data_IF_674495385885
#
_entry.id   IF_674495385885
#
_cell.length_a   1.000
_cell.length_b   1.000
_cell.length_c   1.000
_cell.angle_alpha   90.00
_cell.angle_beta   90.00
_cell.angle_gamma   90.00
#
_symmetry.space_group_name_H-M   'P 1'
#
loop_
_entity.id
_entity.type
_entity.pdbx_description
1 polymer ?
#
# COMPACT_ATOMS: atom_id res chain seq x y z
N UNK A 1 9.52 -14.57 -8.58
CA UNK A 1 8.81 -15.84 -8.02
C UNK A 1 8.84 -16.79 -9.70
N UNK A 2 9.09 -18.13 -9.75
CA UNK A 2 9.18 -19.01 -10.72
C UNK A 2 7.83 -18.84 -11.31
N UNK A 3 8.00 -19.27 -12.69
CA UNK A 3 6.75 -19.91 -13.75
C UNK A 3 5.74 -20.67 -12.95
N UNK A 4 6.06 -21.55 -12.62
CA UNK A 4 6.04 -23.24 -11.82
C UNK A 4 4.92 -22.66 -10.92
N UNK A 5 5.21 -21.83 -9.90
CA UNK A 5 4.84 -20.88 -9.01
C UNK A 5 3.30 -20.31 -9.72
N UNK A 6 3.62 -19.53 -10.71
CA UNK A 6 2.65 -18.66 -11.16
C UNK A 6 0.97 -19.83 -12.14
N UNK A 7 1.76 -21.19 -12.49
CA UNK A 7 1.21 -21.71 -12.82
C UNK A 7 -0.21 -22.59 -11.94
N UNK A 8 0.72 -22.63 -10.62
CA UNK A 8 -0.25 -23.13 -9.44
C UNK A 8 -1.19 -22.48 -9.04
N UNK A 9 -1.16 -21.07 -8.65
CA UNK A 9 -1.28 -19.83 -8.44
C UNK A 9 -3.33 -19.62 -9.66
N UNK A 10 -2.91 -19.67 -11.24
CA UNK A 10 -3.76 -19.63 -11.82
C UNK A 10 -4.55 -21.02 -11.48
N UNK A 11 -4.19 -22.49 -11.67
CA UNK A 11 -4.92 -23.51 -11.32
C UNK A 11 -5.78 -22.89 -10.02
N UNK A 12 -5.60 -22.62 -8.90
CA UNK A 12 -5.99 -22.34 -7.88
C UNK A 12 -7.13 -21.94 -7.91
N UNK A 13 -7.24 -20.56 -8.63
CA UNK A 13 -8.00 -19.70 -9.27
C UNK A 13 -9.27 -20.45 -10.25
N UNK A 14 -9.00 -21.41 -11.11
CA UNK A 14 -9.11 -21.86 -11.98
C UNK A 14 -10.68 -22.93 -11.37
N UNK A 15 -9.90 -23.45 -10.24
CA UNK A 15 -11.05 -24.23 -9.47
C UNK A 15 -11.93 -23.41 -9.11
N UNK A 16 -11.95 -22.57 -8.54
CA UNK A 16 -12.89 -21.53 -8.32
C UNK A 16 -14.19 -20.87 -9.49
N UNK A 17 -13.04 -20.40 -10.11
CA UNK A 17 -14.14 -19.90 -11.11
C UNK A 17 -14.21 -20.69 -12.58
N UNK A 18 -15.28 -20.74 -13.34
CA UNK A 18 -15.77 -21.13 -14.11
C UNK A 18 -15.56 -20.61 -15.31
N UNK A 19 -14.92 -21.65 -16.46
CA UNK A 19 -13.90 -21.31 -17.76
C UNK A 19 -13.28 -19.65 -17.70
N UNK A 20 -12.59 -19.64 -16.36
CA UNK A 20 -11.27 -18.76 -16.09
C UNK A 20 -9.82 -19.77 -15.92
N UNK A 21 -8.77 -19.05 -16.59
CA UNK A 21 -8.58 -18.49 -17.69
C UNK A 21 -9.66 -18.99 -18.77
N UNK A 22 -9.92 -18.17 -20.31
CA UNK A 22 -10.60 -18.27 -21.19
C UNK A 22 -10.30 -19.56 -21.85
N UNK A 23 -10.80 -20.00 -22.66
CA UNK A 23 -10.61 -21.67 -23.61
C UNK A 23 -9.40 -20.88 -24.73
N UNK A 24 -8.45 -21.80 -24.48
CA UNK A 24 -6.91 -21.19 -25.10
C UNK A 24 -6.30 -19.87 -25.20
N UNK A 25 -6.59 -19.32 -23.92
CA UNK A 25 -5.32 -18.36 -23.43
C UNK A 25 -4.76 -18.91 -22.23
N UNK A 26 -4.32 -19.86 -21.51
CA UNK A 26 -4.43 -20.12 -20.20
C UNK A 26 -2.52 -20.10 -20.57
N UNK A 27 -1.86 -20.26 -21.55
CA UNK A 27 -0.55 -19.61 -21.79
C UNK A 27 -0.16 -18.29 -21.30
N UNK A 28 -1.04 -17.69 -22.31
CA UNK A 28 -1.17 -15.94 -22.34
C UNK A 28 -1.44 -15.69 -21.06
N UNK A 29 -2.80 -16.37 -20.53
CA UNK A 29 -2.80 -15.55 -18.80
C UNK A 29 -1.26 -15.82 -17.92
N UNK A 30 -1.10 -17.45 -18.17
CA UNK A 30 0.16 -17.67 -16.77
C UNK A 30 1.44 -16.53 -17.71
N UNK A 31 1.83 -15.97 -18.62
CA UNK A 31 2.65 -15.05 -19.28
C UNK A 31 2.36 -13.61 -18.83
N UNK A 32 1.02 -13.17 -18.95
CA UNK A 32 0.63 -11.62 -18.39
C UNK A 32 0.88 -12.01 -16.65
N UNK A 33 0.46 -12.88 -15.75
CA UNK A 33 0.77 -13.07 -14.59
C UNK A 33 2.11 -13.50 -14.03
N UNK A 34 2.98 -13.92 -15.06
CA UNK A 34 4.30 -14.02 -14.77
C UNK A 34 4.78 -12.31 -14.38
N UNK A 35 4.98 -12.05 -15.59
CA UNK A 35 5.42 -10.57 -16.04
C UNK A 35 4.53 -9.37 -15.23
N UNK A 36 3.41 -9.20 -14.78
CA UNK A 36 2.90 -8.71 -13.68
C UNK A 36 2.91 -8.87 -12.32
N UNK A 37 3.94 -10.15 -11.56
CA UNK A 37 3.56 -10.36 -10.28
C UNK A 37 5.04 -11.21 -10.18
N UNK A 38 6.21 -11.12 -10.79
CA UNK A 38 7.42 -11.53 -10.75
C UNK A 38 8.11 -10.74 -9.60
N UNK A 39 7.96 -10.05 -9.14
CA UNK A 39 8.51 -9.11 -8.04
C UNK A 39 7.63 -9.35 -6.71
N UNK A 40 6.94 -10.11 -6.73
CA UNK A 40 6.08 -10.55 -5.58
C UNK A 40 6.49 -11.83 -4.77
N UNK A 41 7.23 -11.67 -3.68
CA UNK A 41 7.10 -12.86 -2.98
C UNK A 41 6.29 -14.13 -2.73
N UNK A 42 6.11 -15.65 -3.23
CA UNK A 42 5.29 -16.12 -3.40
C UNK A 42 3.95 -16.12 -2.35
N UNK A 43 4.77 -16.08 -0.43
CA UNK A 43 3.93 -16.00 0.19
C UNK A 43 3.16 -14.86 0.14
N UNK A 44 3.36 -13.78 -0.59
CA UNK A 44 2.47 -12.76 -0.67
C UNK A 44 1.47 -12.84 -1.66
N UNK A 45 1.37 -13.49 -2.60
CA UNK A 45 1.11 -13.85 -3.97
C UNK A 45 -0.19 -14.44 -3.72
N UNK A 46 0.06 -15.70 -2.20
CA UNK A 46 -0.60 -16.57 -2.00
C UNK A 46 -1.70 -16.26 -1.16
N UNK A 47 -1.09 -15.57 -0.05
CA UNK A 47 -2.29 -14.92 0.32
C UNK A 47 -2.91 -13.74 -0.35
N UNK A 48 -2.45 -12.97 -1.39
CA UNK A 48 -3.71 -12.08 -2.35
C UNK A 48 -4.84 -13.08 -2.56
N UNK A 49 -4.25 -14.15 -3.42
CA UNK A 49 -4.99 -14.73 -4.17
C UNK A 49 -6.23 -15.35 -2.95
N UNK A 50 -5.62 -15.90 -1.59
CA UNK A 50 -6.77 -16.33 -1.03
C UNK A 50 -7.47 -14.75 -0.57
N UNK A 51 -7.10 -13.80 0.06
CA UNK A 51 -7.66 -12.71 -0.08
C UNK A 51 -8.71 -12.61 -0.97
N UNK A 52 -8.62 -12.19 -2.57
CA UNK A 52 -9.42 -12.74 -3.15
C UNK A 52 -10.41 -13.38 -3.48
N UNK A 53 -9.94 -14.96 -3.21
CA UNK A 53 -11.44 -15.83 -3.11
C UNK A 53 -11.97 -15.50 -2.13
N UNK A 54 -11.76 -14.86 -1.18
CA UNK A 54 -13.00 -14.78 0.26
C UNK A 54 -13.57 -13.70 0.53
N UNK A 55 -13.57 -12.77 -0.99
CA UNK A 55 -14.07 -11.34 -1.41
C UNK A 55 -14.97 -11.25 -2.39
N UNK A 56 -14.21 -11.84 -3.66
CA UNK A 56 -15.02 -11.65 -5.05
C UNK A 56 -15.42 -13.03 -5.42
N UNK A 57 -16.74 -13.03 -6.13
CA UNK A 57 -17.27 -13.83 -7.31
C UNK A 57 -16.83 -14.08 -8.72
N UNK A 58 -15.78 -13.40 -8.77
CA UNK A 58 -15.89 -12.77 -10.17
C UNK A 58 -14.20 -13.23 -10.38
N UNK A 59 -13.62 -13.52 -11.99
CA UNK A 59 -12.34 -13.93 -11.94
C UNK A 59 -11.44 -12.77 -11.23
N UNK A 60 -9.93 -13.01 -10.90
CA UNK A 60 -9.58 -11.72 -10.68
C UNK A 60 -8.94 -11.06 -12.40
N UNK A 61 -9.11 -9.99 -12.28
CA UNK A 61 -7.76 -9.03 -13.08
C UNK A 61 -6.00 -8.98 -12.53
N UNK A 62 -5.02 -9.25 -12.96
CA UNK A 62 -3.66 -8.89 -12.44
C UNK A 62 -3.64 -7.74 -11.35
N UNK A 63 -4.40 -6.84 -11.85
CA UNK A 63 -4.73 -5.67 -10.64
C UNK A 63 -5.41 -5.68 -9.55
N UNK A 64 -6.38 -6.92 -9.37
CA UNK A 64 -6.85 -7.32 -8.25
C UNK A 64 -5.85 -8.32 -7.49
N UNK A 65 -4.96 -8.97 -8.10
CA UNK A 65 -3.99 -9.66 -7.24
C UNK A 65 -2.92 -8.69 -6.67
N UNK A 66 -2.63 -7.86 -7.12
CA UNK A 66 -1.60 -6.50 -6.97
C UNK A 66 -2.31 -6.17 -6.00
N UNK A 67 -3.88 -5.34 -5.88
CA UNK A 67 -4.35 -4.81 -4.80
C UNK A 67 -4.15 -5.74 -3.52
N UNK A 68 -4.34 -6.71 -3.47
CA UNK A 68 -5.00 -7.78 -2.59
C UNK A 68 -3.49 -8.07 -2.22
N UNK A 69 -2.36 -8.36 -2.91
CA UNK A 69 -0.78 -8.20 -2.36
C UNK A 69 -0.30 -7.05 -1.09
N UNK A 70 -0.90 -5.95 -1.57
CA UNK A 70 -0.65 -4.42 -0.99
C UNK A 70 -1.63 -4.98 0.15
N UNK A 71 -2.38 -5.24 0.70
CA UNK A 71 -3.29 -5.37 1.91
C UNK A 71 -2.93 -6.10 2.31
N UNK A 72 -2.26 -7.64 2.31
CA UNK A 72 -1.41 -8.38 2.69
C UNK A 72 -0.34 -8.44 3.36
N UNK A 73 0.31 -7.80 2.42
CA UNK A 73 1.87 -7.20 3.14
C UNK A 73 1.67 -6.13 3.52
N UNK A 74 1.17 -5.17 3.84
CA UNK A 74 0.78 -3.96 4.54
C UNK A 74 0.92 -3.93 6.15
N UNK A 75 1.38 -4.18 7.50
CA UNK A 75 1.19 -3.66 8.09
C UNK A 75 -0.17 -3.24 8.60
N UNK A 76 -1.15 -3.30 9.27
CA UNK A 76 -2.29 -2.57 9.70
C UNK A 76 -2.40 -0.88 9.55
N UNK A 77 -2.22 -0.63 8.62
CA UNK A 77 -1.35 1.14 8.52
C UNK A 77 -2.90 1.92 9.33
N UNK A 78 -2.11 2.64 10.43
CA UNK A 78 -2.78 3.40 11.40
C UNK A 78 -4.19 4.50 10.63
N UNK A 79 -4.93 4.30 11.21
CA UNK A 79 -5.95 5.65 10.39
C UNK A 79 -5.64 7.04 11.08
N UNK A 80 -6.16 8.01 10.63
CA UNK A 80 -5.95 9.58 10.74
C UNK A 80 -6.26 9.56 12.24
N UNK A 81 -7.27 8.86 12.70
CA UNK A 81 -7.68 9.20 14.37
C UNK A 81 -6.93 8.62 15.39
N UNK A 82 -6.10 7.55 14.97
CA UNK A 82 -5.39 6.74 16.13
C UNK A 82 -3.50 7.78 15.38
N UNK A 83 -3.44 7.99 14.58
CA UNK A 83 -2.40 9.05 14.35
C UNK A 83 -2.85 10.21 14.85
N UNK A 84 -3.66 11.30 15.17
CA UNK A 84 -3.43 11.79 15.81
C UNK A 84 -3.85 11.90 17.19
N UNK A 85 -4.49 10.58 18.05
CA UNK A 85 -4.42 10.65 19.09
C UNK A 85 -2.50 10.60 19.43
N UNK A 86 -2.48 9.04 19.00
CA UNK A 86 -0.77 9.58 19.33
C UNK A 86 -0.17 10.68 19.54
N UNK A 87 -0.28 11.83 18.27
CA UNK A 87 0.39 13.03 18.66
C UNK A 87 -0.26 13.94 19.77
N UNK A 88 -1.28 14.08 19.75
CA UNK A 88 -2.07 14.95 20.78
C UNK A 88 -1.56 14.01 22.47
N UNK A 89 -1.45 12.37 22.39
CA UNK A 89 -0.86 11.97 23.41
C UNK A 89 0.42 12.88 23.71
N UNK A 90 1.45 12.55 23.08
CA UNK A 90 3.02 13.33 23.04
C UNK A 90 2.95 14.96 23.25
N UNK A 91 1.77 15.43 22.74
CA UNK A 91 1.94 16.73 23.40
C UNK A 91 1.34 17.01 24.60
N UNK A 92 0.51 16.27 25.28
CA UNK A 92 0.13 15.85 26.50
C UNK A 92 1.06 16.12 27.63
N UNK A 93 2.20 15.00 26.88
CA UNK A 93 3.06 14.61 27.75
C UNK A 93 4.36 15.41 27.94
N UNK A 94 4.51 15.89 26.76
CA UNK A 94 5.96 16.62 26.07
C UNK A 94 5.53 18.24 26.26
N UNK A 95 4.79 18.32 25.68
CA UNK A 95 4.37 20.02 26.14
C UNK A 95 5.12 21.07 24.57
N UNK A 96 5.28 21.87 24.70
CA UNK A 96 5.82 22.58 23.68
C UNK A 96 7.53 22.70 23.57
N UNK A 97 7.84 22.81 24.74
CA UNK A 97 9.46 23.27 25.32
C UNK A 97 9.97 21.52 25.07
N UNK A 98 9.43 20.61 24.86
CA UNK A 98 10.14 19.01 24.76
C UNK A 98 10.09 18.36 23.26
N UNK A 99 9.98 19.23 22.23
CA UNK A 99 10.04 18.64 20.35
C UNK A 99 10.19 17.25 20.41
N UNK A 100 11.82 17.53 20.68
CA UNK A 100 12.83 15.94 20.53
C UNK A 100 12.17 15.41 21.40
N UNK A 101 11.77 15.00 22.57
CA UNK A 101 11.58 14.00 23.23
C UNK A 101 9.89 13.09 22.35
N UNK A 102 8.89 14.52 22.41
CA UNK A 102 7.49 14.06 21.96
C UNK A 102 7.59 13.79 20.23
N UNK A 103 8.69 14.25 19.23
CA UNK A 103 8.99 13.69 18.23
C UNK A 103 9.90 12.23 18.17
N UNK A 104 10.15 11.78 18.81
CA UNK A 104 10.94 10.51 19.21
C UNK A 104 9.99 9.45 19.33
N UNK A 105 8.94 9.92 20.54
CA UNK A 105 7.73 9.09 21.37
C UNK A 105 7.16 8.76 20.07
N UNK A 106 7.00 9.31 18.93
CA UNK A 106 5.98 8.78 17.73
C UNK A 106 6.40 7.81 17.30
N UNK A 107 5.91 6.86 16.21
CA UNK A 107 5.86 6.43 15.49
C UNK A 107 6.42 6.63 14.05
N UNK A 108 7.40 6.16 13.43
CA UNK A 108 8.23 6.66 12.38
C UNK A 108 7.40 7.54 11.55
N UNK A 109 6.30 6.73 10.88
CA UNK A 109 5.14 7.36 9.93
C UNK A 109 4.08 8.81 10.61
N UNK A 110 4.25 8.72 11.71
CA UNK A 110 3.30 9.59 12.36
C UNK A 110 4.51 10.51 12.86
N UNK A 111 5.70 10.79 12.90
CA UNK A 111 6.57 11.70 13.66
C UNK A 111 7.08 12.39 12.22
N UNK A 112 7.12 11.55 11.26
CA UNK A 112 7.02 12.60 9.82
C UNK A 112 6.04 13.12 9.57
N UNK A 113 4.68 12.88 9.66
CA UNK A 113 3.66 13.35 9.42
C UNK A 113 3.54 15.11 10.05
N UNK A 114 3.63 14.55 11.20
CA UNK A 114 3.91 15.69 12.24
C UNK A 114 4.57 16.83 11.97
N UNK A 115 6.15 16.19 11.33
CA UNK A 115 6.87 17.39 10.76
C UNK A 115 6.70 18.17 9.94
N UNK A 116 5.59 18.23 9.37
CA UNK A 116 5.43 19.13 8.36
C UNK A 116 4.30 19.74 8.69
N UNK A 117 3.29 19.48 9.79
CA UNK A 117 2.94 20.57 10.38
C UNK A 117 3.77 21.46 11.42
N UNK A 118 5.03 20.63 11.77
CA UNK A 118 5.96 21.48 13.18
C UNK A 118 5.34 20.74 14.24
N UNK A 119 6.03 21.08 15.30
CA UNK A 119 5.90 21.09 16.71
C UNK A 119 5.10 21.80 17.17
N UNK A 120 5.57 23.20 17.18
CA UNK A 120 4.71 24.45 17.43
C UNK A 120 3.45 24.53 16.68
N UNK A 121 2.96 24.67 15.44
CA UNK A 121 1.93 24.67 15.00
C UNK A 121 0.79 23.85 16.15
N UNK A 122 1.19 22.31 16.21
CA UNK A 122 0.57 21.23 16.50
C UNK A 122 0.46 21.78 18.59
N UNK A 123 1.57 22.20 19.20
CA UNK A 123 0.99 22.72 20.56
C UNK A 123 -0.04 23.67 20.40
N UNK A 124 0.58 25.29 19.78
CA UNK A 124 0.07 26.38 20.01
C UNK A 124 -1.13 26.70 19.00
N UNK A 125 -1.95 25.80 18.30
CA UNK A 125 -2.57 26.30 17.43
C UNK A 125 -3.77 26.83 17.69
N UNK A 126 -4.88 27.91 18.13
CA UNK A 126 -5.74 28.43 18.58
C UNK A 126 -7.00 27.68 17.85
N UNK A 127 -6.85 27.06 16.62
CA UNK A 127 -7.96 26.47 15.83
C UNK A 127 -7.64 25.38 15.76
N UNK A 128 -7.88 24.11 17.00
CA UNK A 128 -7.70 22.70 16.61
C UNK A 128 -8.79 21.98 15.45
N UNK A 129 -9.66 22.62 15.65
CA UNK A 129 -10.65 21.66 14.52
C UNK A 129 -9.92 21.66 13.38
N UNK A 130 -9.37 22.67 12.45
CA UNK A 130 -8.81 23.51 11.17
C UNK A 130 -7.84 22.16 11.47
N UNK A 131 -7.30 22.78 11.88
CA UNK A 131 -5.40 21.68 12.07
C UNK A 131 -5.40 20.26 11.74
N UNK A 132 -6.70 19.75 12.84
CA UNK A 132 -6.77 18.01 12.73
C UNK A 132 -7.81 18.01 11.59
N UNK A 133 -8.49 18.81 10.49
CA UNK A 133 -8.93 19.02 9.24
C UNK A 133 -8.24 18.67 8.68
N UNK A 134 -7.06 19.60 8.54
CA UNK A 134 -5.88 19.28 8.03
C UNK A 134 -5.01 17.95 8.12
N UNK A 135 -4.40 17.86 9.08
CA UNK A 135 -3.93 16.52 8.96
C UNK A 135 -4.98 15.39 8.76
N UNK A 136 -6.04 15.05 8.47
CA UNK A 136 -7.02 14.50 8.12
C UNK A 136 -6.57 13.92 6.58
N UNK A 137 -6.88 15.36 6.19
CA UNK A 137 -6.42 15.50 4.83
C UNK A 137 -4.83 14.97 3.99
N UNK A 138 -4.19 15.91 5.03
CA UNK A 138 -2.60 15.17 4.74
C UNK A 138 -2.25 13.59 4.72
N UNK A 139 -2.64 13.18 6.06
CA UNK A 139 -2.84 11.89 6.17
C UNK A 139 -3.60 10.60 5.31
N UNK A 140 -4.79 10.69 5.18
CA UNK A 140 -5.60 10.15 3.52
C UNK A 140 -4.93 10.40 2.42
N UNK A 141 -4.50 11.95 1.86
CA UNK A 141 -3.34 11.88 0.36
C UNK A 141 -1.98 10.28 0.51
N UNK A 142 -1.34 10.66 2.10
CA UNK A 142 -0.53 9.89 1.90
C UNK A 142 -0.37 8.63 2.57
N UNK A 143 -1.59 8.41 2.75
CA UNK A 143 -2.06 6.74 2.83
C UNK A 143 -2.22 6.39 1.18
N UNK A 144 -2.78 7.08 0.25
CA UNK A 144 -3.46 6.70 -0.82
C UNK A 144 -1.91 6.62 -1.85
N UNK A 145 -1.53 7.70 -1.68
CA UNK A 145 0.16 7.27 -2.09
C UNK A 145 0.54 6.11 -1.76
N UNK A 146 1.53 6.15 -0.56
CA UNK A 146 1.78 4.50 -0.35
C UNK A 146 1.23 3.58 -0.90
N UNK A 147 -0.33 3.32 -0.73
CA UNK A 147 -1.18 2.33 -1.95
C UNK A 147 -0.73 2.58 -3.17
N UNK A 148 -1.14 3.39 -3.26
CA UNK A 148 -0.50 3.15 -5.46
C UNK A 148 0.97 2.90 -5.62
N UNK A 149 1.44 3.33 -4.47
CA UNK A 149 3.43 2.63 -4.98
C UNK A 149 3.31 1.23 -4.80
N UNK A 150 2.91 0.59 -3.64
CA UNK A 150 2.54 -0.57 -2.77
C UNK A 150 2.27 -1.70 -4.37
N UNK A 151 1.09 -0.98 -5.00
CA UNK A 151 0.41 -1.92 -6.34
C UNK A 151 1.26 -1.88 -7.41
N UNK A 152 1.93 -0.98 -7.69
CA UNK A 152 2.92 -0.82 -8.88
C UNK A 152 3.94 -2.11 -9.16
N UNK A 153 3.96 -2.52 -10.20
CA UNK A 153 5.50 -3.37 -10.05
C UNK A 153 6.64 -2.53 -10.25
N UNK A 154 7.52 -3.08 -9.05
CA UNK A 154 8.87 -2.68 -8.62
C UNK A 154 9.42 -1.83 -10.44
N UNK A 155 9.80 -3.08 -11.43
CA UNK A 155 10.07 -1.97 -12.41
C UNK A 155 9.41 -1.11 -13.28
N UNK A 156 8.27 -1.21 -12.83
CA UNK A 156 7.35 -0.47 -13.66
C UNK A 156 7.53 1.50 -13.09
N UNK A 157 7.67 1.32 -11.69
CA UNK A 157 7.48 2.58 -10.79
C UNK A 157 9.21 3.13 -11.18
N UNK A 158 10.58 1.98 -11.59
CA UNK A 158 11.35 2.76 -11.48
C UNK A 158 11.41 3.73 -13.26
N UNK A 159 11.05 2.78 -14.26
CA UNK A 159 10.59 3.14 -15.28
C UNK A 159 10.02 4.52 -15.21
N UNK A 160 8.77 4.95 -14.44
CA UNK A 160 8.30 6.23 -14.07
C UNK A 160 9.18 7.48 -13.80
N UNK A 161 10.16 7.39 -12.81
CA UNK A 161 11.27 7.81 -12.27
C UNK A 161 12.04 8.51 -12.90
N UNK A 162 12.17 7.18 -14.04
CA UNK A 162 13.82 7.36 -14.89
C UNK A 162 13.38 7.72 -16.68
N UNK A 163 13.04 8.99 -17.00
CA UNK A 163 12.11 9.18 -18.36
C UNK A 163 12.74 8.56 -19.68
N UNK A 164 14.47 8.08 -19.24
CA UNK A 164 14.86 7.81 -20.65
C UNK A 164 14.60 6.09 -20.30
N UNK A 165 14.27 5.20 -19.29
CA UNK A 165 14.16 3.86 -19.48
C UNK A 165 12.97 3.29 -20.30
N UNK A 166 12.10 4.33 -20.21
CA UNK A 166 10.81 4.31 -21.25
C UNK A 166 10.65 4.24 -22.46
N UNK A 167 11.89 4.48 -23.02
CA UNK A 167 12.08 4.81 -24.34
C UNK A 167 13.36 3.60 -24.64
N UNK A 168 13.34 2.47 -23.92
CA UNK A 168 14.01 1.06 -24.17
C UNK A 168 13.04 -0.07 -23.96
N UNK A 169 12.12 0.14 -23.50
CA UNK A 169 10.74 -0.96 -23.64
C UNK A 169 9.69 -0.59 -24.12
N UNK A 170 9.80 -0.41 -25.09
CA UNK A 170 9.02 0.22 -26.60
C UNK A 170 9.94 0.35 -28.01
#
# INVERSE_FOLDING_TARGET
>A
MEREDIIRLVRILSANYRKWPEEGKEDDTVTLWEMMLDDLPLNVAQQAVKYHLSKSVFPPTVADIREAAAKVSSPRALDWIEAWEKISTAIRKFGYYREKEGMESLPDEVSRMAKQFTWRELCLNENIDTLRAQFRMAWETQLKRNHEQNILPVGLMDALESPELVKRLL
#
